data_IF_193726033702
#
_entry.id   IF_193726033702
#
_cell.length_a   1.000
_cell.length_b   1.000
_cell.length_c   1.000
_cell.angle_alpha   90.00
_cell.angle_beta   90.00
_cell.angle_gamma   90.00
#
_symmetry.space_group_name_H-M   'P 1'
#
loop_
_entity.id
_entity.type
_entity.pdbx_description
1 polymer ?
#
# COMPACT_ATOMS: atom_id res chain seq x y z
N UNK A 1 20.18 31.21 10.12
CA UNK A 1 19.84 30.07 10.87
C UNK A 1 18.85 29.87 11.84
N UNK A 2 18.27 30.82 12.19
CA UNK A 2 16.95 31.03 12.90
C UNK A 2 15.62 31.49 11.16
N UNK A 3 14.69 31.05 11.29
CA UNK A 3 13.50 31.64 9.34
C UNK A 3 14.27 31.16 8.58
N UNK A 4 15.22 30.06 8.34
CA UNK A 4 16.00 30.11 7.17
C UNK A 4 15.85 28.57 6.81
N UNK A 5 15.47 28.05 5.94
CA UNK A 5 15.50 26.27 5.36
C UNK A 5 16.54 26.11 5.01
N UNK A 6 17.87 27.13 4.08
CA UNK A 6 18.48 26.45 3.34
C UNK A 6 20.15 26.49 4.72
N UNK A 7 19.63 27.53 5.80
CA UNK A 7 21.17 27.37 6.50
C UNK A 7 20.77 26.62 7.91
N UNK A 8 21.20 25.19 8.14
CA UNK A 8 21.49 24.46 9.20
C UNK A 8 22.02 25.00 10.36
N UNK A 9 21.37 24.53 11.36
CA UNK A 9 22.35 25.02 12.79
C UNK A 9 23.41 24.01 12.79
N UNK A 10 24.62 25.06 13.50
CA UNK A 10 26.30 24.35 12.87
C UNK A 10 26.26 23.07 14.26
N UNK A 11 26.27 23.14 14.98
CA UNK A 11 25.79 22.21 16.30
C UNK A 11 24.08 21.88 17.17
N UNK A 12 24.29 20.76 17.87
CA UNK A 12 23.25 20.97 19.23
C UNK A 12 24.21 20.07 20.42
N UNK A 13 23.49 21.34 21.18
CA UNK A 13 22.74 22.41 21.59
C UNK A 13 24.26 23.26 20.99
N UNK A 14 23.24 24.66 20.56
CA UNK A 14 23.78 26.05 19.69
C UNK A 14 23.64 26.50 21.00
N UNK A 15 24.43 27.90 20.88
CA UNK A 15 24.90 29.32 21.34
C UNK A 15 23.69 29.93 21.38
N UNK A 16 23.36 30.49 21.93
CA UNK A 16 22.31 31.63 21.33
C UNK A 16 23.34 33.29 21.46
N UNK A 17 23.46 33.92 20.35
CA UNK A 17 24.46 34.99 20.56
C UNK A 17 23.92 36.06 20.73
N UNK A 18 24.87 37.08 21.12
CA UNK A 18 23.92 38.77 21.03
C UNK A 18 23.25 39.23 21.79
N UNK A 19 22.12 40.01 20.93
CA UNK A 19 20.92 40.17 21.82
C UNK A 19 20.23 39.38 22.09
N UNK A 20 19.86 38.65 20.88
CA UNK A 20 18.88 37.17 21.58
C UNK A 20 18.79 36.61 22.87
N UNK A 21 20.16 36.51 23.16
CA UNK A 21 20.05 36.27 24.59
C UNK A 21 18.91 36.87 25.67
N UNK A 22 18.58 38.06 25.87
CA UNK A 22 17.92 38.81 26.20
C UNK A 22 16.46 38.84 25.75
N UNK A 23 16.14 37.65 25.00
CA UNK A 23 14.93 37.94 24.42
C UNK A 23 14.59 37.49 23.31
N UNK A 24 14.19 36.07 22.78
CA UNK A 24 14.19 36.14 20.72
C UNK A 24 12.56 35.20 20.74
N UNK A 25 12.25 35.88 19.53
CA UNK A 25 11.00 35.34 18.52
C UNK A 25 11.31 34.74 17.35
N UNK A 26 11.48 33.69 17.35
CA UNK A 26 11.85 33.51 16.16
C UNK A 26 11.22 31.60 15.53
N UNK A 27 10.90 31.51 14.21
CA UNK A 27 10.68 30.56 13.72
C UNK A 27 12.01 29.29 13.56
N UNK A 28 11.63 27.74 14.33
CA UNK A 28 12.66 27.44 13.50
C UNK A 28 12.14 26.30 13.02
N UNK A 29 13.03 25.50 12.09
CA UNK A 29 12.36 24.64 10.76
C UNK A 29 13.31 23.15 11.14
N UNK A 30 12.47 22.03 11.35
CA UNK A 30 13.19 21.41 11.70
C UNK A 30 13.01 20.19 10.96
N UNK A 31 13.92 19.88 9.95
CA UNK A 31 13.70 18.40 8.89
C UNK A 31 13.05 17.24 10.13
N UNK A 32 12.15 16.40 9.81
CA UNK A 32 11.33 15.31 10.11
C UNK A 32 12.36 14.61 9.76
N UNK A 33 11.94 12.92 10.49
CA UNK A 33 12.98 11.95 10.58
C UNK A 33 12.59 11.32 8.98
N UNK A 34 12.66 9.92 8.57
CA UNK A 34 12.42 9.25 7.75
C UNK A 34 11.16 8.38 8.20
N UNK A 35 9.79 8.87 8.25
CA UNK A 35 9.08 7.94 8.62
C UNK A 35 8.82 7.38 9.95
N UNK A 36 7.15 7.09 9.87
CA UNK A 36 7.04 6.50 11.50
C UNK A 36 6.57 7.85 12.46
N UNK A 37 6.43 7.62 13.85
CA UNK A 37 6.26 8.90 14.78
C UNK A 37 7.60 8.64 15.71
N UNK A 38 7.86 9.80 15.93
CA UNK A 38 9.06 10.48 16.43
C UNK A 38 8.52 11.61 17.73
N UNK A 39 9.13 11.25 18.75
CA UNK A 39 9.03 12.37 19.82
C UNK A 39 10.45 13.18 19.39
N UNK A 40 10.31 15.00 19.55
CA UNK A 40 10.88 15.96 19.54
C UNK A 40 11.10 16.39 20.98
N UNK A 41 12.26 17.01 21.49
CA UNK A 41 12.45 17.70 22.37
C UNK A 41 13.10 19.10 22.01
N UNK A 42 12.57 20.27 21.76
CA UNK A 42 13.35 21.35 21.80
C UNK A 42 13.78 21.76 23.40
N UNK A 43 15.16 22.17 23.85
CA UNK A 43 15.77 22.57 24.99
C UNK A 43 15.57 24.13 24.85
N UNK A 44 15.87 24.92 25.23
CA UNK A 44 16.52 25.79 25.72
C UNK A 44 17.00 26.29 27.09
N UNK A 45 18.28 26.26 27.37
CA UNK A 45 18.80 26.61 28.85
C UNK A 45 19.78 28.07 28.83
N UNK A 46 19.09 28.74 30.11
CA UNK A 46 19.68 30.24 30.26
C UNK A 46 21.45 29.81 30.67
N UNK A 47 21.83 30.94 31.00
CA UNK A 47 23.33 31.21 31.73
C UNK A 47 23.68 30.58 32.92
N UNK A 48 21.96 30.47 33.85
CA UNK A 48 21.71 29.95 35.29
C UNK A 48 21.83 28.65 35.36
N UNK A 49 21.64 28.03 33.75
CA UNK A 49 21.75 26.58 34.00
C UNK A 49 20.01 25.88 34.18
N UNK A 50 19.32 26.71 34.15
CA UNK A 50 18.05 26.54 33.87
C UNK A 50 17.80 26.29 32.46
N UNK A 51 17.12 24.64 32.37
CA UNK A 51 16.43 24.61 31.30
C UNK A 51 15.10 24.58 30.62
N UNK A 52 13.95 24.76 30.18
CA UNK A 52 13.02 24.98 29.24
C UNK A 52 12.52 23.90 27.97
N UNK A 53 11.59 22.77 28.50
CA UNK A 53 11.56 21.35 27.39
C UNK A 53 10.30 21.97 26.29
N UNK A 54 10.05 22.20 25.18
CA UNK A 54 8.79 21.85 24.32
C UNK A 54 8.90 20.78 23.68
N UNK A 55 8.00 19.73 24.36
CA UNK A 55 7.98 18.32 23.89
C UNK A 55 6.89 18.27 22.44
N UNK A 56 7.02 17.40 21.44
CA UNK A 56 6.22 17.16 20.86
C UNK A 56 6.42 16.08 19.49
N UNK A 57 5.17 15.57 19.16
CA UNK A 57 5.41 14.15 18.11
C UNK A 57 5.07 15.02 16.69
N UNK A 58 5.99 14.46 15.84
CA UNK A 58 6.01 14.40 14.20
C UNK A 58 5.76 12.75 13.77
N UNK A 59 4.70 12.69 12.97
CA UNK A 59 3.99 11.69 12.72
C UNK A 59 4.89 11.92 10.84
N UNK A 60 5.98 11.26 10.03
CA UNK A 60 6.37 11.01 9.36
C UNK A 60 6.02 10.26 8.10
N UNK A 61 5.06 9.44 8.61
CA UNK A 61 4.40 8.06 7.49
C UNK A 61 5.42 6.96 7.47
N UNK A 62 5.39 5.69 7.30
CA UNK A 62 6.38 4.81 6.73
C UNK A 62 5.67 5.00 5.23
N UNK A 63 6.87 5.32 5.08
CA UNK A 63 6.80 4.59 2.90
C UNK A 63 6.06 3.50 2.78
N UNK A 64 5.20 3.06 2.01
CA UNK A 64 5.08 1.40 1.47
C UNK A 64 5.96 0.74 0.93
N UNK A 65 5.93 -0.29 1.06
CA UNK A 65 7.03 -1.10 0.29
C UNK A 65 6.05 -1.14 -0.89
N UNK A 66 6.70 -1.69 -2.16
CA UNK A 66 6.48 -1.68 -3.40
C UNK A 66 7.34 -2.87 -3.95
N UNK A 67 6.12 -3.42 -4.93
CA UNK A 67 6.63 -4.57 -5.28
C UNK A 67 5.89 -5.18 -6.81
N UNK A 68 6.23 -6.01 -7.76
CA UNK A 68 5.54 -6.28 -8.70
C UNK A 68 5.41 -7.94 -8.33
N UNK A 69 4.32 -8.37 -8.80
CA UNK A 69 4.05 -9.59 -8.94
C UNK A 69 3.23 -10.23 -10.13
N UNK A 70 3.17 -11.33 -10.34
CA UNK A 70 2.68 -11.88 -11.56
C UNK A 70 1.67 -12.79 -10.87
N UNK A 71 0.35 -12.79 -11.17
CA UNK A 71 -0.59 -13.96 -10.71
C UNK A 71 -0.81 -14.42 -12.14
N UNK A 72 -0.25 -15.75 -12.52
CA UNK A 72 -0.98 -17.04 -13.96
C UNK A 72 -2.45 -17.71 -12.93
N UNK A 73 -2.81 -17.91 -14.28
CA UNK A 73 -4.26 -18.65 -14.40
C UNK A 73 -3.76 -19.77 -13.73
N UNK A 74 -4.96 -20.05 -12.72
CA UNK A 74 -4.94 -21.29 -11.94
C UNK A 74 -5.19 -22.56 -12.71
N UNK A 75 -5.55 -22.47 -13.75
CA UNK A 75 -5.49 -23.54 -15.00
C UNK A 75 -4.22 -24.07 -15.70
N UNK A 76 -3.31 -23.23 -15.38
CA UNK A 76 -1.90 -23.47 -16.08
C UNK A 76 -0.87 -24.37 -15.13
N UNK A 77 0.34 -24.69 -15.46
CA UNK A 77 1.00 -25.40 -14.95
C UNK A 77 0.57 -25.58 -13.41
N UNK A 78 1.37 -27.04 -12.64
CA UNK A 78 1.00 -27.06 -11.50
C UNK A 78 2.11 -26.05 -10.65
N UNK A 79 1.63 -25.68 -9.48
CA UNK A 79 2.36 -24.40 -8.53
C UNK A 79 1.81 -23.49 -8.91
N UNK A 80 0.84 -23.03 -9.68
CA UNK A 80 0.71 -21.71 -10.38
C UNK A 80 -0.79 -21.14 -10.04
N UNK A 81 -1.17 -20.08 -10.20
CA UNK A 81 -2.96 -20.09 -9.95
C UNK A 81 -3.11 -19.10 -8.23
N UNK A 82 -2.13 -18.76 -7.51
CA UNK A 82 -2.06 -17.76 -6.57
C UNK A 82 -0.91 -17.08 -6.31
N UNK A 83 -0.27 -16.04 -5.82
CA UNK A 83 0.01 -14.50 -5.21
C UNK A 83 0.36 -14.55 -4.07
N UNK A 84 1.63 -14.16 -3.48
CA UNK A 84 1.98 -14.34 -2.45
C UNK A 84 2.55 -12.75 -2.43
N UNK A 85 1.65 -11.76 -1.25
CA UNK A 85 1.75 -10.24 -1.74
C UNK A 85 3.15 -10.07 -0.89
N UNK A 86 3.23 -10.83 0.01
CA UNK A 86 4.39 -10.28 0.84
C UNK A 86 5.27 -10.11 0.16
N UNK A 87 5.87 -10.60 -0.82
CA UNK A 87 6.70 -10.55 -1.70
C UNK A 87 7.22 -11.08 -3.51
N UNK A 88 5.48 -10.50 -3.70
CA UNK A 88 5.26 -11.19 -5.02
C UNK A 88 5.34 -12.37 -5.84
N UNK A 89 5.37 -13.13 -5.44
CA UNK A 89 5.96 -14.52 -5.84
C UNK A 89 4.59 -15.19 -6.14
N UNK A 90 4.28 -15.64 -7.52
CA UNK A 90 3.57 -16.73 -7.81
C UNK A 90 3.88 -17.83 -7.39
N UNK A 91 2.74 -18.48 -6.96
CA UNK A 91 2.75 -20.16 -6.37
C UNK A 91 1.15 -20.65 -6.21
N UNK A 92 1.00 -21.57 -6.27
CA UNK A 92 0.13 -22.46 -6.61
C UNK A 92 -1.22 -21.94 -5.72
N UNK A 93 -2.52 -21.60 -6.40
CA UNK A 93 -3.87 -21.50 -5.87
C UNK A 93 -4.16 -22.00 -4.44
N UNK A 94 -4.05 -23.21 -4.00
CA UNK A 94 -3.91 -23.67 -2.52
C UNK A 94 -2.90 -23.96 -1.73
N UNK A 95 -1.85 -22.99 -2.11
CA UNK A 95 -0.26 -22.95 -1.32
C UNK A 95 -0.94 -21.82 -0.07
N UNK A 96 -0.44 -22.11 0.83
CA UNK A 96 -0.63 -21.44 2.07
C UNK A 96 -0.32 -19.81 2.12
N UNK A 97 1.11 -19.47 1.20
CA UNK A 97 1.10 -18.41 1.40
C UNK A 97 0.29 -17.44 0.38
N UNK A 98 -0.35 -17.52 -0.61
CA UNK A 98 -1.26 -16.56 -1.42
C UNK A 98 -2.43 -16.26 -0.73
N UNK A 99 -2.32 -14.91 -0.71
CA UNK A 99 -3.45 -13.84 -0.59
C UNK A 99 -4.58 -14.23 -1.70
N UNK A 100 -4.14 -14.10 -2.74
CA UNK A 100 -5.20 -13.98 -4.08
C UNK A 100 -4.67 -15.28 -4.54
N UNK A 101 -5.84 -15.73 -5.31
CA UNK A 101 -6.06 -16.30 -6.51
C UNK A 101 -6.95 -16.66 -7.81
N UNK A 102 -6.21 -17.24 -8.79
CA UNK A 102 -6.95 -16.79 -10.19
C UNK A 102 -8.42 -18.32 -10.11
N UNK A 103 -9.37 -17.57 -10.70
CA UNK A 103 -10.47 -18.38 -10.74
C UNK A 103 -10.45 -19.59 -11.92
N UNK A 104 -9.35 -19.40 -12.52
CA UNK A 104 -9.16 -20.51 -13.59
C UNK A 104 -9.75 -20.19 -15.04
N UNK A 105 -10.36 -21.09 -15.64
CA UNK A 105 -11.09 -21.20 -17.23
C UNK A 105 -12.48 -21.67 -16.99
N UNK A 106 -13.40 -21.33 -17.92
CA UNK A 106 -14.36 -22.03 -18.41
C UNK A 106 -14.68 -22.65 -19.39
N UNK A 107 -14.84 -24.29 -19.06
CA UNK A 107 -14.39 -25.66 -19.85
C UNK A 107 -15.55 -25.74 -20.79
N UNK A 108 -16.30 -24.92 -20.97
CA UNK A 108 -17.47 -24.70 -21.97
C UNK A 108 -17.28 -23.72 -22.87
N UNK A 109 -16.19 -22.73 -23.19
CA UNK A 109 -15.91 -22.12 -23.90
C UNK A 109 -14.57 -22.61 -24.47
N UNK A 110 -14.28 -21.70 -25.61
CA UNK A 110 -13.32 -22.72 -26.52
C UNK A 110 -11.83 -21.68 -25.75
N UNK A 111 -10.75 -22.38 -26.18
CA UNK A 111 -9.25 -22.36 -25.29
C UNK A 111 -9.10 -20.73 -25.54
N UNK A 112 -8.94 -19.63 -26.63
CA UNK A 112 -9.00 -18.31 -26.91
C UNK A 112 -9.94 -17.72 -25.64
N UNK A 113 -10.71 -17.85 -25.38
CA UNK A 113 -11.80 -17.47 -24.56
C UNK A 113 -12.14 -17.76 -23.21
N UNK A 114 -11.50 -18.91 -23.23
CA UNK A 114 -11.77 -19.90 -21.30
C UNK A 114 -11.63 -19.00 -20.07
N UNK A 115 -10.77 -18.31 -19.97
CA UNK A 115 -10.27 -17.63 -19.20
C UNK A 115 -11.15 -16.18 -18.58
N UNK A 116 -11.62 -17.05 -17.65
CA UNK A 116 -12.38 -16.09 -16.43
C UNK A 116 -12.30 -15.13 -15.84
N UNK A 117 -11.39 -14.53 -15.96
CA UNK A 117 -10.45 -13.44 -15.52
C UNK A 117 -11.10 -12.38 -14.37
N UNK A 118 -11.02 -13.56 -13.24
CA UNK A 118 -11.53 -13.14 -12.06
C UNK A 118 -10.51 -13.51 -10.94
N UNK A 119 -10.97 -13.20 -10.05
CA UNK A 119 -9.87 -13.17 -8.71
C UNK A 119 -10.36 -13.68 -7.44
N UNK A 120 -9.94 -14.07 -6.45
CA UNK A 120 -10.72 -14.11 -5.30
C UNK A 120 -9.66 -14.45 -4.09
N UNK A 121 -9.86 -13.94 -2.94
CA UNK A 121 -9.16 -14.35 -1.86
C UNK A 121 -8.99 -15.77 -1.17
N UNK A 122 -7.32 -16.19 -1.10
CA UNK A 122 -6.81 -17.35 -0.61
C UNK A 122 -6.46 -17.36 0.89
N UNK A 123 -6.39 -18.41 1.61
CA UNK A 123 -6.01 -18.53 3.11
C UNK A 123 -7.38 -18.08 3.79
N UNK A 124 -8.01 -17.43 3.66
CA UNK A 124 -8.80 -16.33 4.49
C UNK A 124 -8.54 -15.03 4.51
N UNK A 125 -7.85 -14.14 3.44
CA UNK A 125 -8.27 -12.86 2.72
C UNK A 125 -9.21 -12.26 1.89
N UNK A 126 -9.69 -11.16 2.62
CA UNK A 126 -10.71 -10.59 1.80
C UNK A 126 -10.45 -9.46 0.59
N UNK A 127 -10.68 -9.73 -0.19
CA UNK A 127 -10.91 -9.03 -1.10
C UNK A 127 -11.71 -8.30 -1.47
N UNK A 128 -11.63 -6.56 -1.80
CA UNK A 128 -12.71 -5.76 -2.07
C UNK A 128 -12.00 -4.21 -3.65
N UNK A 129 -12.71 -4.36 -4.71
CA UNK A 129 -12.44 -3.28 -6.05
C UNK A 129 -12.44 -1.90 -4.93
N UNK A 130 -11.12 -1.46 -5.51
CA UNK A 130 -11.59 0.05 -5.07
C UNK A 130 -12.45 0.85 -6.23
N UNK A 131 -13.09 1.18 -6.38
CA UNK A 131 -13.67 1.87 -7.94
C UNK A 131 -13.82 3.69 -7.51
N UNK A 132 -13.09 4.74 -8.17
CA UNK A 132 -13.12 5.90 -8.13
C UNK A 132 -14.28 6.35 -8.05
N UNK A 133 -14.76 7.76 -7.05
CA UNK A 133 -16.36 8.18 -7.34
C UNK A 133 -17.31 6.95 -6.64
N UNK A 134 -16.89 6.20 -5.94
CA UNK A 134 -17.57 5.04 -5.25
C UNK A 134 -17.35 5.12 -3.73
N UNK A 135 -18.12 4.56 -2.66
CA UNK A 135 -18.40 4.31 -1.49
C UNK A 135 -17.24 5.58 -0.87
N UNK A 136 -17.24 6.74 -0.73
CA UNK A 136 -16.46 7.68 -0.04
C UNK A 136 -15.30 7.94 -1.24
N UNK A 137 -15.27 7.37 -2.10
CA UNK A 137 -13.78 7.40 -2.80
C UNK A 137 -13.92 8.81 -3.37
N UNK A 138 -12.78 9.44 -3.47
CA UNK A 138 -12.76 10.39 -4.48
C UNK A 138 -12.41 10.16 -6.04
N UNK A 139 -13.05 10.92 -6.96
CA UNK A 139 -13.07 10.63 -8.09
C UNK A 139 -11.66 11.01 -8.51
N UNK A 140 -10.67 11.57 -7.94
CA UNK A 140 -8.88 11.77 -7.95
C UNK A 140 -8.06 10.50 -7.32
N UNK A 141 -8.66 9.47 -6.96
CA UNK A 141 -8.52 8.54 -6.41
C UNK A 141 -7.35 7.89 -7.35
N UNK A 142 -5.76 7.39 -6.65
CA UNK A 142 -5.19 6.70 -7.61
C UNK A 142 -4.04 6.20 -6.79
N UNK A 143 -3.77 4.63 -7.39
CA UNK A 143 -3.10 3.78 -6.62
C UNK A 143 -1.79 4.49 -6.48
N UNK A 144 -1.22 5.50 -7.18
CA UNK A 144 0.42 5.94 -6.92
C UNK A 144 0.05 6.78 -5.72
N UNK A 145 -0.65 7.26 -5.65
CA UNK A 145 -1.01 8.32 -4.56
C UNK A 145 -1.25 7.95 -3.20
N UNK A 146 -1.13 7.03 -2.89
CA UNK A 146 -1.08 6.16 -1.34
C UNK A 146 0.52 5.71 -1.23
N UNK A 147 1.09 6.59 -0.35
CA UNK A 147 2.13 6.85 0.49
C UNK A 147 2.89 6.48 1.56
N UNK A 148 1.59 5.41 2.65
CA UNK A 148 2.02 4.69 3.66
C UNK A 148 0.97 3.81 3.98
N UNK A 149 1.45 2.72 5.03
CA UNK A 149 0.51 1.61 5.08
C UNK A 149 -1.04 1.79 5.69
N UNK A 150 -0.72 3.31 6.74
CA UNK A 150 -1.76 3.95 7.35
C UNK A 150 -2.79 4.04 6.05
N UNK A 151 -2.29 4.71 4.88
CA UNK A 151 -3.64 5.60 4.19
C UNK A 151 -3.96 4.28 3.03
N UNK A 152 -3.13 3.09 2.95
CA UNK A 152 -3.88 1.48 2.69
C UNK A 152 -4.82 1.39 3.49
N UNK A 153 -4.86 1.42 4.48
CA UNK A 153 -5.48 0.68 6.05
C UNK A 153 -6.69 1.66 5.29
N UNK A 154 -6.89 2.92 5.53
CA UNK A 154 -7.94 3.69 5.58
C UNK A 154 -8.85 4.15 4.70
N UNK A 155 -8.45 3.07 3.14
CA UNK A 155 -9.49 2.94 1.99
C UNK A 155 -10.11 1.63 1.93
N UNK A 156 -9.62 0.71 3.03
CA UNK A 156 -10.46 -0.49 2.86
C UNK A 156 -12.07 0.04 3.38
N UNK A 157 -12.66 0.29 3.93
CA UNK A 157 -13.97 0.79 4.21
C UNK A 157 -14.52 1.42 2.87
N UNK A 158 -14.00 1.74 1.81
CA UNK A 158 -14.06 2.56 0.62
C UNK A 158 -14.35 1.33 -0.18
N UNK A 159 -14.03 -0.19 0.00
CA UNK A 159 -13.63 -0.82 -1.45
C UNK A 159 -15.30 -1.59 -1.55
N UNK A 160 -15.17 -2.33 -2.45
CA UNK A 160 -16.32 -2.88 -2.99
C UNK A 160 -16.24 -4.12 -2.74
N UNK A 161 -17.27 -4.98 -1.67
CA UNK A 161 -17.54 -6.04 -1.22
C UNK A 161 -18.01 -6.79 -2.73
N UNK A 162 -17.09 -8.13 -2.96
CA UNK A 162 -17.49 -8.97 -3.91
C UNK A 162 -19.14 -9.72 -3.89
N UNK A 163 -20.18 -9.62 -4.35
CA UNK A 163 -21.46 -9.89 -4.68
C UNK A 163 -21.37 -11.44 -5.02
N UNK A 164 -20.82 -11.96 -6.02
CA UNK A 164 -20.41 -12.81 -6.65
C UNK A 164 -19.77 -14.20 -6.24
N UNK A 165 -19.92 -15.31 -6.13
CA UNK A 165 -19.51 -16.43 -5.99
C UNK A 165 -18.72 -17.42 -6.59
N UNK A 166 -17.99 -17.93 -6.30
CA UNK A 166 -17.47 -19.50 -7.93
C UNK A 166 -18.68 -20.31 -6.34
N UNK A 167 -18.28 -21.91 -7.52
CA UNK A 167 -19.11 -23.23 -7.12
C UNK A 167 -18.62 -23.19 -5.69
N UNK A 168 -17.65 -23.03 -5.18
CA UNK A 168 -17.49 -23.32 -3.21
C UNK A 168 -17.93 -22.35 -2.56
N UNK A 169 -18.41 -21.45 -3.05
CA UNK A 169 -18.79 -20.06 -2.36
C UNK A 169 -17.88 -19.17 -1.76
N UNK A 170 -16.77 -19.08 -2.70
CA UNK A 170 -15.60 -17.81 -2.08
C UNK A 170 -16.37 -16.61 -2.92
N UNK A 171 -16.20 -15.67 -2.57
CA UNK A 171 -16.46 -14.27 -3.18
C UNK A 171 -15.78 -14.03 -4.47
N UNK A 172 -15.75 -13.56 -5.24
CA UNK A 172 -14.92 -13.43 -6.52
C UNK A 172 -15.25 -11.89 -7.20
N UNK A 173 -14.25 -11.40 -7.50
CA UNK A 173 -14.38 -10.36 -8.40
C UNK A 173 -15.26 -10.06 -9.05
N UNK A 174 -15.22 -9.23 -10.15
CA UNK A 174 -15.95 -8.72 -11.46
C UNK A 174 -14.66 -9.18 -12.44
N UNK A 175 -15.18 -9.42 -13.81
CA UNK A 175 -13.95 -9.81 -14.60
C UNK A 175 -13.07 -8.47 -14.83
N UNK A 176 -11.82 -8.73 -14.18
CA UNK A 176 -10.59 -8.10 -14.21
C UNK A 176 -10.22 -7.54 -15.33
N UNK A 177 -10.05 -6.11 -14.84
CA UNK A 177 -9.80 -5.11 -16.55
C UNK A 177 -8.22 -4.67 -16.43
N UNK A 178 -7.47 -4.09 -16.69
CA UNK A 178 -6.33 -3.26 -16.55
C UNK A 178 -7.04 -1.95 -15.96
N UNK A 179 -5.81 -1.32 -14.95
CA UNK A 179 -5.97 -0.32 -14.25
C UNK A 179 -6.65 -0.90 -12.66
N UNK A 180 -7.67 -1.70 -12.59
CA UNK A 180 -8.38 -1.92 -11.77
C UNK A 180 -7.45 -2.38 -10.53
N UNK A 181 -7.83 -1.42 -9.45
CA UNK A 181 -7.34 -1.47 -8.32
C UNK A 181 -7.78 -1.92 -7.34
N UNK A 182 -7.51 -3.14 -6.10
CA UNK A 182 -7.74 -3.81 -5.20
C UNK A 182 -7.28 -3.17 -4.06
N UNK A 183 -7.81 -3.74 -2.88
CA UNK A 183 -7.18 -3.81 -1.29
C UNK A 183 -7.90 -5.33 -0.85
N UNK A 184 -6.91 -5.81 -0.64
CA UNK A 184 -6.53 -7.20 0.02
C UNK A 184 -6.22 -6.98 1.90
N UNK A 185 -7.10 -8.24 2.65
CA UNK A 185 -6.79 -7.87 4.01
C UNK A 185 -6.19 -9.05 3.96
N UNK A 186 -5.31 -9.62 4.73
CA UNK A 186 -4.77 -10.75 5.19
C UNK A 186 -4.25 -10.61 6.83
N UNK A 187 -4.94 -11.36 7.49
CA UNK A 187 -4.08 -11.31 8.91
C UNK A 187 -3.66 -10.14 9.61
N UNK A 188 -4.91 -8.95 9.49
CA UNK A 188 -4.11 -7.51 10.03
C UNK A 188 -3.42 -6.59 8.92
N UNK A 189 -3.08 -7.40 7.58
CA UNK A 189 -2.30 -6.55 6.90
C UNK A 189 -3.03 -6.25 5.36
N UNK A 190 -3.14 -5.36 5.73
CA UNK A 190 -3.70 -4.53 4.35
C UNK A 190 -2.51 -4.35 2.98
N UNK A 191 -2.96 -4.68 1.50
CA UNK A 191 -2.52 -4.36 0.68
C UNK A 191 -3.08 -4.16 -0.46
N UNK A 192 -2.46 -3.06 -1.36
CA UNK A 192 -2.92 -2.66 -2.17
C UNK A 192 -2.69 -2.74 -3.48
N UNK A 193 -3.52 -3.49 -4.43
CA UNK A 193 -2.90 -4.03 -6.13
C UNK A 193 -3.31 -3.32 -6.76
N UNK A 194 -2.77 -2.67 -8.14
CA UNK A 194 -3.30 -2.15 -9.24
C UNK A 194 -2.63 -3.20 -10.69
N UNK A 195 -3.66 -3.88 -11.54
CA UNK A 195 -3.52 -4.40 -12.42
C UNK A 195 -2.67 -3.40 -13.78
N UNK A 196 -1.62 -4.16 -13.78
CA UNK A 196 -0.71 -3.27 -14.96
C UNK A 196 -0.50 -3.86 -16.26
N UNK A 197 -1.01 -5.40 -16.44
CA UNK A 197 -0.99 -5.94 -17.66
C UNK A 197 -1.84 -7.07 -17.30
N UNK A 198 -2.12 -7.18 -18.51
CA UNK A 198 -3.24 -8.71 -18.66
C UNK A 198 -2.61 -9.33 -19.71
N UNK A 199 -2.21 -10.66 -19.59
CA UNK A 199 -1.91 -11.00 -20.81
C UNK A 199 -2.45 -12.25 -21.03
N UNK A 200 -3.49 -12.01 -22.51
CA UNK A 200 -4.26 -13.49 -23.16
C UNK A 200 -3.34 -14.24 -23.83
N UNK A 201 -3.47 -15.47 -23.55
CA UNK A 201 -2.87 -16.46 -24.86
C UNK A 201 -3.61 -17.39 -25.32
N UNK A 202 -3.52 -17.60 -26.55
CA UNK A 202 -4.74 -18.08 -27.28
C UNK A 202 -4.59 -19.51 -27.53
N UNK A 203 -3.38 -20.08 -27.41
CA UNK A 203 -3.19 -21.62 -27.10
C UNK A 203 -3.04 -22.39 -26.23
N UNK A 204 -3.12 -21.42 -25.16
CA UNK A 204 -3.05 -22.43 -23.45
C UNK A 204 -3.36 -21.59 -22.58
N UNK A 205 -3.19 -21.83 -21.43
CA UNK A 205 -3.38 -21.21 -20.13
C UNK A 205 -2.63 -20.67 -19.17
N UNK A 206 -1.53 -20.04 -20.30
CA UNK A 206 -0.32 -19.49 -19.55
C UNK A 206 -1.03 -17.69 -19.06
N UNK A 207 -2.13 -17.53 -19.30
CA UNK A 207 -2.63 -16.15 -18.56
C UNK A 207 -1.84 -15.71 -18.11
N UNK A 208 -2.05 -14.43 -17.50
CA UNK A 208 -1.55 -14.01 -16.32
C UNK A 208 -1.55 -12.39 -16.11
N UNK A 209 -1.96 -11.57 -14.94
CA UNK A 209 -1.79 -10.91 -14.65
C UNK A 209 -0.64 -10.47 -13.76
N UNK A 210 -0.13 -9.09 -14.56
CA UNK A 210 0.94 -8.42 -14.23
C UNK A 210 0.49 -7.11 -13.00
N UNK A 211 0.69 -6.98 -11.82
CA UNK A 211 0.22 -6.23 -10.68
C UNK A 211 1.35 -6.07 -9.94
N UNK A 212 0.80 -4.63 -9.60
CA UNK A 212 2.22 -3.63 -8.95
C UNK A 212 1.71 -3.46 -7.35
N UNK A 213 1.96 -3.67 -6.47
CA UNK A 213 1.76 -4.05 -4.82
C UNK A 213 2.75 -3.31 -3.95
N UNK A 214 1.49 -2.84 -3.31
CA UNK A 214 1.99 -2.04 -1.91
C UNK A 214 1.45 -2.14 -0.87
N UNK A 215 2.20 -2.41 0.27
CA UNK A 215 1.83 -2.44 2.33
C UNK A 215 2.79 -2.14 2.91
#
# INVERSE_FOLDING_TARGET
>A
YYGDLQTNFTSNPMNIEGDDKFGIEVDIYITAHNGGLKNYTLAIEDEGGDIQFVEFTIDAGMTVSFLQGVLFNSAGPVGQGGLDLDNGMSVGSNDTSAEIKDEGIDLDEPMDKNWIRKISGANGSEIRQLIANTNGLPETFKFEDVFTPDQIAAVWENGNEFTDTNNVGERISFRVELDDVFIVESNGIYYLINVVEINETTDSNSDNYVVDIKY
#
